data_IF_922137752289
#
_entry.id   IF_922137752289
#
_cell.length_a   1.000
_cell.length_b   1.000
_cell.length_c   1.000
_cell.angle_alpha   90.00
_cell.angle_beta   90.00
_cell.angle_gamma   90.00
#
_symmetry.space_group_name_H-M   'P 1'
#
loop_
_entity.id
_entity.type
_entity.pdbx_description
1 polymer ?
#
# COMPACT_ATOMS: atom_id res chain seq x y z
N UNK A 1 -31.62 19.30 28.41
CA UNK A 1 -30.77 20.25 28.00
C UNK A 1 -30.21 19.92 26.86
N UNK A 2 -31.23 19.70 25.89
CA UNK A 2 -31.43 18.49 24.93
C UNK A 2 -30.56 19.13 23.58
N UNK A 3 -29.23 18.92 22.72
CA UNK A 3 -28.77 20.12 22.20
C UNK A 3 -28.96 18.93 21.00
N UNK A 4 -30.35 18.71 19.98
CA UNK A 4 -30.07 17.81 18.94
C UNK A 4 -29.66 19.37 17.64
N UNK A 5 -28.12 18.94 17.10
CA UNK A 5 -27.83 19.29 16.04
C UNK A 5 -28.33 18.84 14.71
N UNK A 6 -29.11 19.77 14.01
CA UNK A 6 -30.00 19.06 12.97
C UNK A 6 -28.46 19.14 11.66
N UNK A 7 -28.51 17.73 11.37
CA UNK A 7 -27.50 17.27 10.27
C UNK A 7 -28.61 18.06 8.81
N UNK A 8 -27.96 18.64 8.56
CA UNK A 8 -28.12 19.40 6.81
C UNK A 8 -27.60 18.11 6.26
N UNK A 9 -28.83 17.77 5.74
CA UNK A 9 -28.69 16.87 4.60
C UNK A 9 -28.84 17.55 3.66
N UNK A 10 -28.42 18.75 3.24
CA UNK A 10 -27.98 18.77 1.71
C UNK A 10 -28.07 17.82 0.35
N UNK A 11 -28.86 17.15 -0.45
CA UNK A 11 -28.62 16.59 -1.81
C UNK A 11 -27.53 17.47 -2.02
N UNK A 12 -26.30 17.26 -2.53
CA UNK A 12 -25.36 16.89 -3.09
C UNK A 12 -26.32 17.38 -4.95
N UNK A 13 -26.12 18.38 -5.35
CA UNK A 13 -26.93 18.42 -6.90
C UNK A 13 -25.42 17.73 -7.52
N UNK A 14 -25.66 18.01 -9.20
CA UNK A 14 -24.88 17.09 -9.68
C UNK A 14 -23.42 18.03 -9.76
N UNK A 15 -22.26 16.81 -9.56
CA UNK A 15 -21.03 17.31 -8.58
C UNK A 15 -20.48 17.88 -10.25
N UNK A 16 -19.98 18.85 -10.31
CA UNK A 16 -19.74 19.32 -11.45
C UNK A 16 -18.61 18.50 -11.69
N UNK A 17 -18.42 17.79 -13.03
CA UNK A 17 -17.88 16.65 -14.31
C UNK A 17 -16.27 17.35 -13.87
N UNK A 18 -15.37 16.95 -13.06
CA UNK A 18 -14.11 17.45 -12.35
C UNK A 18 -13.16 17.83 -13.99
N UNK A 19 -13.20 19.28 -14.25
CA UNK A 19 -13.00 19.83 -15.42
C UNK A 19 -11.31 19.62 -15.68
N UNK A 20 -10.70 18.82 -15.26
CA UNK A 20 -9.27 18.87 -15.06
C UNK A 20 -8.77 16.87 -14.48
N UNK A 21 -7.42 16.60 -15.02
CA UNK A 21 -7.03 15.40 -15.26
C UNK A 21 -7.15 14.59 -13.28
N UNK A 22 -7.92 13.09 -13.20
CA UNK A 22 -7.88 12.60 -12.04
C UNK A 22 -6.92 12.54 -11.49
N UNK A 23 -6.15 13.30 -10.24
CA UNK A 23 -5.20 12.73 -9.41
C UNK A 23 -5.25 11.98 -8.80
N UNK A 24 -6.34 11.01 -8.85
CA UNK A 24 -6.19 9.36 -8.08
C UNK A 24 -6.22 8.23 -9.03
N UNK A 25 -5.98 9.00 -10.38
CA UNK A 25 -5.77 8.39 -11.57
C UNK A 25 -4.27 7.40 -11.42
N UNK A 26 -3.83 6.19 -10.89
CA UNK A 26 -2.62 5.80 -11.12
C UNK A 26 -2.38 4.36 -12.23
N UNK A 27 -1.30 4.76 -12.70
CA UNK A 27 -0.81 3.77 -14.01
C UNK A 27 -1.31 1.91 -14.35
N UNK A 28 -0.83 1.75 -12.83
CA UNK A 28 -1.78 0.34 -12.72
C UNK A 28 -3.06 -0.13 -13.01
N UNK A 29 -3.99 0.92 -12.54
CA UNK A 29 -5.32 0.83 -13.14
C UNK A 29 -5.56 0.89 -14.70
N UNK A 30 -5.00 1.40 -15.47
CA UNK A 30 -4.49 0.98 -16.99
C UNK A 30 -4.19 -0.31 -17.29
N UNK A 31 -3.23 -0.83 -16.90
CA UNK A 31 -2.60 -1.91 -17.41
C UNK A 31 -3.60 -3.26 -16.54
N UNK A 32 -4.47 -2.55 -16.15
CA UNK A 32 -5.23 -4.25 -15.45
C UNK A 32 -6.62 -4.24 -16.31
N UNK A 33 -6.97 -2.83 -16.64
CA UNK A 33 -8.37 -2.78 -18.14
C UNK A 33 -7.92 -2.86 -19.10
N UNK A 34 -6.87 -2.19 -19.52
CA UNK A 34 -6.69 -2.51 -21.36
C UNK A 34 -5.12 -2.94 -21.15
N UNK A 35 -4.71 -4.04 -20.09
CA UNK A 35 -3.36 -3.83 -20.09
C UNK A 35 -3.01 -5.11 -20.76
N UNK A 36 -3.82 -5.85 -21.96
CA UNK A 36 -3.07 -6.22 -23.07
C UNK A 36 -2.50 -5.52 -24.56
N UNK A 37 -3.05 -4.42 -24.38
CA UNK A 37 -2.62 -3.44 -25.19
C UNK A 37 -1.61 -2.14 -24.83
N UNK A 38 -1.48 -2.25 -23.92
CA UNK A 38 -0.42 -1.40 -22.85
C UNK A 38 0.84 -2.46 -22.72
N UNK A 39 1.72 -1.48 -22.61
CA UNK A 39 3.13 -1.79 -22.14
C UNK A 39 3.21 -1.43 -20.53
N UNK A 40 4.03 -2.37 -19.69
CA UNK A 40 3.98 -1.75 -18.45
C UNK A 40 5.77 -1.68 -18.33
N UNK A 41 5.46 -0.31 -17.77
CA UNK A 41 6.84 0.92 -17.38
C UNK A 41 6.78 0.71 -16.01
N UNK A 42 6.55 0.16 -15.49
CA UNK A 42 6.65 -0.59 -14.17
C UNK A 42 8.55 -0.34 -13.85
N UNK A 43 8.80 0.47 -13.10
CA UNK A 43 10.62 0.65 -13.08
C UNK A 43 11.22 0.18 -11.58
N UNK A 44 10.05 -0.41 -11.26
CA UNK A 44 10.77 -1.20 -9.81
C UNK A 44 10.07 -2.88 -9.33
N UNK A 45 9.06 -3.05 -10.26
CA UNK A 45 8.96 -4.48 -10.20
C UNK A 45 9.57 -5.62 -10.71
N UNK A 46 10.01 -6.57 -9.88
CA UNK A 46 10.32 -7.83 -10.50
C UNK A 46 9.90 -8.93 -11.09
N UNK A 47 9.75 -8.97 -12.19
CA UNK A 47 8.72 -10.28 -12.66
C UNK A 47 9.56 -11.89 -12.11
N UNK A 48 8.28 -12.86 -11.95
CA UNK A 48 8.71 -13.56 -10.98
C UNK A 48 8.78 -13.74 -9.82
N UNK A 49 8.64 -12.80 -8.93
CA UNK A 49 8.23 -12.31 -7.29
C UNK A 49 7.18 -12.20 -6.30
N UNK A 50 7.93 -12.35 -5.35
CA UNK A 50 8.14 -12.93 -4.47
C UNK A 50 8.67 -14.42 -4.63
N UNK A 51 9.81 -14.87 -4.78
CA UNK A 51 10.23 -16.16 -4.60
C UNK A 51 9.47 -17.11 -3.61
N UNK A 52 9.71 -18.11 -4.27
CA UNK A 52 9.13 -18.93 -3.08
C UNK A 52 8.60 -19.18 -1.16
N UNK A 53 10.41 -19.17 -0.91
CA UNK A 53 10.88 -18.77 0.19
C UNK A 53 10.54 -17.32 1.13
N UNK A 54 10.09 -16.36 0.56
CA UNK A 54 9.37 -14.95 0.60
C UNK A 54 7.85 -15.11 1.10
N UNK A 55 7.55 -15.98 -0.31
CA UNK A 55 5.86 -15.92 0.14
C UNK A 55 5.80 -17.11 1.27
N UNK A 56 6.37 -18.08 1.54
CA UNK A 56 6.29 -18.54 2.96
C UNK A 56 6.34 -18.46 3.76
N UNK A 57 7.67 -17.38 4.05
CA UNK A 57 7.91 -16.51 5.27
C UNK A 57 6.83 -15.49 5.51
N UNK A 58 6.30 -14.76 4.74
CA UNK A 58 5.13 -13.75 4.47
C UNK A 58 3.69 -14.98 5.44
N UNK A 59 3.39 -15.76 4.45
CA UNK A 59 1.98 -16.53 5.06
C UNK A 59 2.28 -17.27 6.60
N UNK A 60 3.35 -17.60 6.77
CA UNK A 60 3.43 -18.23 8.28
C UNK A 60 3.30 -17.23 9.07
N UNK A 61 3.82 -15.90 8.82
CA UNK A 61 3.65 -14.63 10.32
C UNK A 61 2.04 -13.72 9.93
N UNK A 62 0.92 -14.30 9.01
CA UNK A 62 -0.25 -13.82 9.45
C UNK A 62 -1.09 -14.37 10.65
N UNK A 63 -0.39 -15.32 11.16
CA UNK A 63 -1.07 -16.20 12.67
C UNK A 63 -0.77 -14.93 13.65
N UNK A 64 0.18 -13.89 13.57
CA UNK A 64 0.93 -12.64 14.73
C UNK A 64 0.43 -11.61 14.33
N UNK A 65 -0.66 -11.74 13.32
CA UNK A 65 -1.26 -9.41 12.93
C UNK A 65 -1.89 -8.92 13.86
N UNK A 66 -2.60 -9.97 14.80
CA UNK A 66 -3.38 -9.43 16.30
C UNK A 66 -1.97 -9.13 17.09
N UNK A 67 -1.02 -8.99 17.34
CA UNK A 67 0.06 -8.01 18.10
C UNK A 67 0.64 -7.06 17.45
N UNK A 68 0.96 -5.75 18.28
CA UNK A 68 1.89 -4.84 17.83
C UNK A 68 3.05 -5.46 17.04
N UNK A 69 3.62 -4.82 16.04
CA UNK A 69 4.62 -5.54 15.35
C UNK A 69 6.19 -5.16 16.10
N UNK A 70 7.07 -6.13 16.60
CA UNK A 70 8.50 -5.88 17.19
C UNK A 70 9.45 -6.11 15.96
N UNK A 71 9.85 -4.79 15.73
CA UNK A 71 10.87 -4.69 14.51
C UNK A 71 12.89 -4.81 15.61
N UNK A 72 12.86 -5.14 16.33
CA UNK A 72 14.13 -5.56 16.78
C UNK A 72 14.74 -6.43 16.10
N UNK A 73 14.05 -8.08 15.81
CA UNK A 73 14.83 -8.32 14.85
C UNK A 73 15.03 -8.50 13.67
N UNK A 74 14.41 -7.57 12.62
CA UNK A 74 14.64 -7.30 11.99
C UNK A 74 15.64 -6.37 11.65
N UNK A 75 15.83 -5.23 12.83
CA UNK A 75 16.78 -4.29 12.56
C UNK A 75 18.18 -4.30 12.83
N UNK A 76 17.83 -5.86 13.93
CA UNK A 76 19.49 -6.70 14.39
C UNK A 76 20.04 -7.68 12.63
N UNK A 77 18.95 -7.95 11.82
CA UNK A 77 19.84 -8.86 10.86
C UNK A 77 19.96 -7.95 9.99
N UNK A 78 19.57 -6.76 9.31
CA UNK A 78 20.02 -5.76 8.48
C UNK A 78 21.10 -4.98 8.86
N UNK A 79 21.29 -4.84 10.40
CA UNK A 79 22.80 -4.39 10.96
C UNK A 79 23.84 -5.02 10.57
N UNK A 80 23.59 -6.63 11.03
CA UNK A 80 24.77 -7.89 10.59
C UNK A 80 25.06 -7.64 9.02
N UNK A 81 23.92 -7.55 8.58
CA UNK A 81 23.98 -7.78 6.77
C UNK A 81 25.01 -6.79 6.48
N UNK A 82 24.80 -5.58 7.29
CA UNK A 82 25.65 -4.30 6.40
C UNK A 82 27.01 -3.85 7.07
N UNK A 83 26.92 -4.81 8.19
CA UNK A 83 28.45 -4.01 8.95
C UNK A 83 28.18 -3.12 9.57
N UNK A 84 27.10 -2.87 9.85
CA UNK A 84 26.65 -1.33 10.78
C UNK A 84 26.05 -1.50 12.14
N UNK A 85 26.46 -0.56 13.20
CA UNK A 85 25.31 -0.70 14.72
C UNK A 85 23.64 -0.82 14.16
N UNK A 86 23.23 -1.26 14.81
CA UNK A 86 21.74 -1.74 14.91
C UNK A 86 21.01 -0.04 15.60
N UNK A 87 21.59 1.00 15.71
CA UNK A 87 21.12 2.23 16.23
C UNK A 87 21.24 3.39 14.62
N UNK A 88 21.68 2.56 13.44
CA UNK A 88 21.87 3.11 12.06
C UNK A 88 21.38 2.41 11.06
N UNK A 89 20.05 1.95 11.30
CA UNK A 89 19.21 1.06 10.56
C UNK A 89 17.97 1.94 11.13
#
# INVERSE_FOLDING_TARGET
>A
MDTHTPTHTEALGPRPEPSGPDLRHHGDAEVRDDGSALVDLAVNVRADTPPAWLREHVAASLGQLAAYPDGRAARAAVAARHGLPVERV
#
